data_IF_226384302444
#
_entry.id   IF_226384302444
#
_cell.length_a   1.000
_cell.length_b   1.000
_cell.length_c   1.000
_cell.angle_alpha   90.00
_cell.angle_beta   90.00
_cell.angle_gamma   90.00
#
_symmetry.space_group_name_H-M   'P 1'
#
loop_
_entity.id
_entity.type
_entity.pdbx_description
1 polymer ?
#
# COMPACT_ATOMS: atom_id res chain seq x y z
N UNK A 1 48.96 14.25 10.80
CA UNK A 1 47.36 14.98 11.21
C UNK A 1 47.16 16.30 10.08
N UNK A 2 45.74 15.38 10.18
CA UNK A 2 45.18 16.70 9.51
C UNK A 2 45.42 16.56 8.26
N UNK A 3 44.24 15.70 7.13
CA UNK A 3 43.84 15.91 5.84
C UNK A 3 41.93 14.96 5.51
N UNK A 4 41.55 14.53 6.54
CA UNK A 4 40.44 13.84 5.90
C UNK A 4 39.16 14.47 6.99
N UNK A 5 38.70 15.71 6.70
CA UNK A 5 37.95 16.30 7.48
C UNK A 5 36.48 16.98 6.20
N UNK A 6 37.22 17.75 5.42
CA UNK A 6 36.45 19.00 4.53
C UNK A 6 35.65 17.85 3.08
N UNK A 7 35.70 16.82 2.90
CA UNK A 7 34.82 15.94 1.65
C UNK A 7 34.02 15.39 1.89
N UNK A 8 33.14 15.06 3.38
CA UNK A 8 31.90 14.87 3.86
C UNK A 8 30.99 15.47 3.88
N UNK A 9 31.22 17.12 3.94
CA UNK A 9 30.42 18.19 4.07
C UNK A 9 29.74 18.82 2.98
N UNK A 10 30.19 18.12 1.55
CA UNK A 10 29.84 18.47 0.45
C UNK A 10 28.74 16.97 -0.29
N UNK A 11 28.69 16.41 0.45
CA UNK A 11 27.47 14.79 0.06
C UNK A 11 26.46 15.35 0.48
N UNK A 12 26.32 15.80 1.85
CA UNK A 12 24.67 16.70 2.41
C UNK A 12 24.03 17.62 2.20
N UNK A 13 24.58 18.34 1.29
CA UNK A 13 23.44 19.86 0.59
C UNK A 13 22.82 19.52 -1.09
N UNK A 14 23.76 18.26 -1.70
CA UNK A 14 23.02 17.93 -3.52
C UNK A 14 21.80 16.96 -2.48
N UNK A 15 21.85 15.58 -1.69
CA UNK A 15 20.92 15.36 -1.21
C UNK A 15 19.91 16.13 -1.00
N UNK A 16 19.83 17.08 -0.16
CA UNK A 16 18.22 18.10 -0.30
C UNK A 16 17.94 19.05 -1.33
N UNK A 17 18.69 18.98 -2.22
CA UNK A 17 18.39 19.51 -3.67
C UNK A 17 17.33 18.57 -4.12
N UNK A 18 17.62 17.45 -4.37
CA UNK A 18 16.90 16.24 -5.15
C UNK A 18 15.26 16.57 -4.26
N UNK A 19 15.15 16.59 -3.47
CA UNK A 19 13.50 16.43 -2.50
C UNK A 19 12.71 17.86 -3.46
N UNK A 20 13.46 18.83 -3.46
CA UNK A 20 12.78 20.19 -3.58
C UNK A 20 12.41 20.37 -5.29
N UNK A 21 12.92 19.43 -6.09
CA UNK A 21 12.44 19.06 -7.48
C UNK A 21 11.26 18.74 -8.43
N UNK A 22 10.50 18.24 -7.50
CA UNK A 22 9.42 17.53 -8.03
C UNK A 22 7.97 18.31 -8.10
N UNK A 23 8.31 19.78 -7.64
CA UNK A 23 6.57 20.55 -7.56
C UNK A 23 6.21 20.64 -9.19
N UNK A 24 6.45 20.01 -10.29
CA UNK A 24 5.92 19.63 -11.23
C UNK A 24 4.72 18.28 -10.49
N UNK A 25 3.75 18.70 -10.02
CA UNK A 25 2.89 18.16 -9.78
C UNK A 25 2.46 17.87 -11.39
N UNK A 26 2.66 17.41 -12.29
CA UNK A 26 1.85 16.72 -13.45
C UNK A 26 0.21 16.43 -12.95
N UNK A 27 -0.57 17.29 -13.35
CA UNK A 27 -1.67 16.99 -13.35
C UNK A 27 -2.49 15.22 -12.92
N UNK A 28 -2.14 14.54 -12.43
CA UNK A 28 -2.40 13.31 -12.69
C UNK A 28 -3.41 12.95 -13.34
N UNK A 29 -3.58 12.57 -14.79
CA UNK A 29 -4.37 12.51 -15.41
C UNK A 29 -5.54 10.99 -14.78
N UNK A 30 -7.08 11.80 -15.10
CA UNK A 30 -7.58 10.01 -15.10
C UNK A 30 -7.13 8.99 -15.59
N UNK A 31 -6.06 8.87 -16.66
CA UNK A 31 -5.45 8.46 -17.75
C UNK A 31 -4.60 7.74 -16.72
N UNK A 32 -3.69 8.43 -15.93
CA UNK A 32 -2.14 7.93 -15.30
C UNK A 32 -2.69 6.79 -13.86
N UNK A 33 -3.90 7.22 -13.69
CA UNK A 33 -4.48 6.89 -12.15
C UNK A 33 -5.26 4.90 -13.36
N UNK A 34 -5.61 4.81 -13.87
CA UNK A 34 -6.36 3.64 -14.85
C UNK A 34 -5.06 2.56 -15.21
N UNK A 35 -3.93 3.49 -15.70
CA UNK A 35 -2.79 2.85 -16.23
C UNK A 35 -2.00 2.08 -15.06
N UNK A 36 -1.76 3.27 -14.02
CA UNK A 36 -0.91 2.69 -12.77
C UNK A 36 -2.21 1.44 -11.88
N UNK A 37 -3.11 1.96 -12.07
CA UNK A 37 -3.95 0.49 -11.14
C UNK A 37 -4.24 -0.37 -11.70
N UNK A 38 -4.05 -0.65 -12.94
CA UNK A 38 -4.32 -1.94 -14.32
C UNK A 38 -3.45 -2.90 -13.59
N UNK A 39 -2.27 -2.70 -13.36
CA UNK A 39 -1.58 -3.99 -13.12
C UNK A 39 -1.45 -4.07 -11.28
N UNK A 40 -1.67 -3.19 -10.60
CA UNK A 40 -1.63 -3.16 -9.23
C UNK A 40 -2.99 -3.34 -8.45
N UNK A 41 -3.97 -3.56 -8.93
CA UNK A 41 -5.19 -3.71 -8.03
C UNK A 41 -5.66 -5.13 -8.04
N UNK A 42 -5.06 -6.59 -9.01
CA UNK A 42 -4.81 -7.69 -8.52
C UNK A 42 -3.79 -8.37 -7.30
N UNK A 43 -2.62 -7.22 -7.28
CA UNK A 43 -1.73 -7.38 -6.27
C UNK A 43 -2.26 -7.05 -5.05
N UNK A 44 -2.62 -5.76 -4.80
CA UNK A 44 -3.15 -5.53 -3.70
C UNK A 44 -4.59 -6.61 -3.02
N UNK A 45 -5.50 -6.89 -4.13
CA UNK A 45 -6.49 -7.55 -3.56
C UNK A 45 -5.77 -9.42 -3.22
N UNK A 46 -4.45 -9.18 -4.06
CA UNK A 46 -4.20 -10.70 -3.68
C UNK A 46 -3.27 -10.88 -2.28
N UNK A 47 -2.92 -9.50 -2.37
CA UNK A 47 -1.81 -8.90 -1.01
C UNK A 47 -3.10 -9.24 0.57
N UNK A 48 -3.79 -8.68 0.29
CA UNK A 48 -5.15 -8.54 1.35
C UNK A 48 -5.73 -10.04 1.92
N UNK A 49 -5.85 -10.57 0.78
CA UNK A 49 -6.58 -12.16 1.38
C UNK A 49 -5.10 -12.72 1.87
N UNK A 50 -4.71 -12.81 1.55
CA UNK A 50 -3.25 -13.57 1.72
C UNK A 50 -2.76 -13.44 3.45
N UNK A 51 -2.77 -11.89 3.73
CA UNK A 51 -2.67 -11.49 4.70
C UNK A 51 -4.01 -11.74 6.05
N UNK A 52 -5.39 -11.72 5.52
CA UNK A 52 -6.11 -12.09 6.12
C UNK A 52 -6.19 -13.64 6.38
N UNK A 53 -5.73 -14.54 5.80
CA UNK A 53 -6.08 -16.25 5.79
C UNK A 53 -4.43 -16.09 6.66
N UNK A 54 -3.04 -15.31 6.49
CA UNK A 54 -1.90 -16.08 7.46
C UNK A 54 -2.62 -15.30 9.08
N UNK A 55 -2.78 -14.43 8.92
CA UNK A 55 -3.16 -13.40 10.35
C UNK A 55 -4.40 -14.49 10.90
N UNK A 56 -5.55 -15.46 10.61
CA UNK A 56 -6.30 -16.58 10.52
C UNK A 56 -5.66 -18.31 10.78
N UNK A 57 -4.38 -18.20 10.14
CA UNK A 57 -3.96 -19.29 10.23
C UNK A 57 -2.99 -19.33 11.60
N UNK A 58 -2.24 -18.31 11.91
CA UNK A 58 -1.76 -18.20 13.27
C UNK A 58 -2.56 -18.04 14.42
N UNK A 59 -3.82 -18.07 14.12
CA UNK A 59 -4.64 -18.53 15.49
C UNK A 59 -4.30 -20.41 15.81
N UNK A 60 -4.31 -21.10 14.81
CA UNK A 60 -3.83 -22.43 14.76
C UNK A 60 -2.47 -22.89 15.10
N UNK A 61 -1.36 -21.96 14.40
CA UNK A 61 0.04 -22.30 14.36
C UNK A 61 0.63 -21.05 14.47
N UNK A 62 0.45 -20.36 16.45
CA UNK A 62 0.94 -19.70 16.80
C UNK A 62 2.70 -18.81 16.23
N UNK A 63 3.15 -20.23 16.14
CA UNK A 63 5.05 -20.09 15.58
C UNK A 63 4.75 -19.29 14.45
N UNK A 64 3.24 -19.15 13.27
CA UNK A 64 3.36 -18.42 11.54
C UNK A 64 3.07 -16.83 12.72
N UNK A 65 2.79 -16.92 13.60
CA UNK A 65 2.19 -15.46 14.20
C UNK A 65 3.85 -14.11 14.17
N UNK A 66 4.72 -15.07 14.39
CA UNK A 66 6.15 -14.46 14.93
C UNK A 66 7.33 -15.15 13.92
N UNK A 67 6.94 -14.96 12.99
CA UNK A 67 7.48 -15.55 11.16
C UNK A 67 8.45 -15.06 10.87
N UNK A 68 9.21 -14.82 10.20
CA UNK A 68 9.80 -13.36 9.20
C UNK A 68 8.84 -13.50 7.75
N UNK A 69 7.98 -14.52 7.41
CA UNK A 69 6.85 -14.42 6.25
C UNK A 69 5.96 -13.16 6.78
N UNK A 70 5.57 -13.17 8.39
CA UNK A 70 4.44 -12.35 8.81
C UNK A 70 4.87 -11.06 9.40
N UNK A 71 6.22 -10.50 9.63
CA UNK A 71 6.82 -9.87 9.24
C UNK A 71 7.57 -8.71 7.69
N UNK A 72 7.67 -9.93 7.04
CA UNK A 72 7.54 -9.00 5.24
C UNK A 72 6.02 -8.86 4.93
N UNK A 73 5.45 -9.73 4.80
CA UNK A 73 3.54 -9.31 4.65
C UNK A 73 3.23 -8.30 5.54
N UNK A 74 3.44 -7.88 6.33
CA UNK A 74 3.42 -6.48 7.32
C UNK A 74 4.10 -5.28 6.74
N UNK A 75 5.35 -5.49 6.30
CA UNK A 75 6.45 -4.46 5.21
C UNK A 75 5.61 -4.28 3.75
N UNK A 76 5.31 -4.99 3.50
CA UNK A 76 5.00 -5.14 1.96
C UNK A 76 3.54 -4.62 2.28
N UNK A 77 2.49 -4.80 2.95
CA UNK A 77 1.16 -3.95 2.95
C UNK A 77 1.31 -2.47 3.05
N UNK A 78 2.46 -2.05 4.21
CA UNK A 78 3.04 -0.78 4.32
C UNK A 78 2.84 -0.08 2.58
N UNK A 79 3.96 -0.60 2.38
CA UNK A 79 4.39 -0.28 1.08
C UNK A 79 3.41 0.35 -0.03
N UNK A 80 2.48 -1.42 -0.23
CA UNK A 80 1.46 -0.91 -0.69
C UNK A 80 0.32 0.30 -0.10
N UNK A 81 0.29 0.38 0.98
CA UNK A 81 -0.64 1.26 1.68
C UNK A 81 -0.04 3.13 1.05
N UNK A 82 1.53 2.89 1.25
CA UNK A 82 1.95 4.14 0.65
C UNK A 82 1.73 4.76 -0.66
N UNK A 83 1.97 3.27 -1.57
CA UNK A 83 1.87 3.74 -3.03
C UNK A 83 0.66 3.93 -3.51
N UNK A 84 -0.66 3.41 -2.77
CA UNK A 84 -1.97 4.20 -3.03
C UNK A 84 -2.05 5.42 -2.06
N UNK A 85 -1.73 5.63 -1.33
CA UNK A 85 -1.90 7.43 -0.70
C UNK A 85 -1.27 8.19 -1.81
N UNK A 86 -0.31 8.18 -2.47
CA UNK A 86 0.59 8.78 -3.22
C UNK A 86 0.05 8.69 -4.82
N UNK A 87 -1.03 7.97 -4.76
CA UNK A 87 -1.57 7.89 -6.37
C UNK A 87 -3.13 8.42 -6.11
N UNK A 88 -3.84 9.16 -4.88
CA UNK A 88 -4.99 9.83 -4.80
C UNK A 88 -4.96 10.75 -5.70
N UNK A 89 -3.88 11.08 -5.87
CA UNK A 89 -4.24 13.02 -6.62
C UNK A 89 -4.51 12.73 -7.65
N UNK A 90 -4.35 11.52 -8.56
CA UNK A 90 -4.74 10.85 -9.97
C UNK A 90 -6.06 10.26 -10.00
N UNK A 91 -6.74 9.89 -8.73
CA UNK A 91 -8.09 9.02 -8.83
C UNK A 91 -9.17 10.20 -9.10
N UNK A 92 -10.14 9.60 -9.92
CA UNK A 92 -11.03 10.30 -10.29
C UNK A 92 -12.09 10.44 -9.20
N UNK A 93 -12.22 12.18 -9.20
CA UNK A 93 -13.46 12.38 -7.98
C UNK A 93 -14.22 11.50 -7.07
N UNK A 94 -15.09 11.05 -7.98
CA UNK A 94 -15.92 9.83 -7.70
C UNK A 94 -15.48 8.19 -6.98
N UNK A 95 -14.07 8.05 -7.34
CA UNK A 95 -13.53 7.06 -6.58
C UNK A 95 -12.56 7.85 -5.20
N UNK A 96 -12.27 8.77 -5.34
CA UNK A 96 -11.50 9.43 -4.47
C UNK A 96 -11.50 8.77 -2.86
N UNK A 97 -12.98 8.85 -2.46
CA UNK A 97 -13.57 8.29 -0.87
C UNK A 97 -12.72 6.60 -1.04
N UNK A 98 -13.63 5.95 -2.10
CA UNK A 98 -12.85 4.40 -2.40
C UNK A 98 -11.42 3.93 -2.07
N UNK A 99 -10.87 4.93 -2.74
CA UNK A 99 -9.19 4.92 -3.00
C UNK A 99 -8.54 5.15 -1.66
N UNK A 100 -9.27 5.92 -0.94
CA UNK A 100 -8.45 6.55 0.43
C UNK A 100 -8.68 5.50 1.33
N UNK A 101 -10.49 4.78 1.07
CA UNK A 101 -10.81 4.02 2.31
C UNK A 101 -9.76 2.33 1.74
N UNK A 102 -9.46 2.01 0.68
CA UNK A 102 -9.09 1.22 0.46
C UNK A 102 -7.50 1.17 1.28
N UNK A 103 -6.80 2.49 0.56
CA UNK A 103 -5.72 2.59 1.20
C UNK A 103 -5.22 2.42 3.06
N UNK A 104 -6.31 2.64 3.93
CA UNK A 104 -6.54 2.73 4.72
C UNK A 104 -6.85 1.47 5.45
N UNK A 105 -7.65 1.23 4.84
CA UNK A 105 -7.86 -0.62 5.20
C UNK A 105 -6.58 -1.43 5.13
N UNK A 106 -6.00 -1.39 3.42
CA UNK A 106 -4.80 -1.95 3.98
C UNK A 106 -3.40 -1.38 5.00
N UNK A 107 -3.57 -0.49 5.56
CA UNK A 107 -2.82 -0.06 6.42
C UNK A 107 -2.93 -0.85 7.68
N UNK A 108 -4.23 -0.59 8.27
CA UNK A 108 -4.91 -1.87 9.54
C UNK A 108 -4.45 -3.01 9.33
N UNK A 109 -4.81 -3.49 7.88
CA UNK A 109 -4.42 -4.86 7.97
C UNK A 109 -3.32 -5.18 8.25
N UNK A 110 -2.06 -4.12 7.79
CA UNK A 110 -0.27 -4.19 7.65
C UNK A 110 0.12 -4.42 9.30
N UNK A 111 -0.61 -2.90 9.87
CA UNK A 111 -0.26 -2.98 11.65
C UNK A 111 -1.43 -4.39 12.21
N UNK A 112 -1.92 -4.61 12.18
CA UNK A 112 -2.28 -6.27 12.52
C UNK A 112 -1.66 -7.24 12.08
N UNK A 113 -0.88 -7.67 11.01
CA UNK A 113 -0.20 -8.38 10.59
C UNK A 113 1.21 -8.14 11.55
N UNK A 114 1.74 -6.80 11.70
CA UNK A 114 2.65 -6.30 12.57
C UNK A 114 3.14 -7.15 13.85
N UNK A 115 1.60 -6.67 14.10
CA UNK A 115 1.23 -7.04 15.80
C UNK A 115 1.24 -8.58 16.14
N UNK A 116 0.67 -9.05 15.21
CA UNK A 116 0.38 -10.68 15.09
C UNK A 116 0.99 -11.51 16.07
N UNK A 117 2.24 -11.44 16.19
CA UNK A 117 3.49 -11.94 17.64
C UNK A 117 2.88 -12.10 18.56
N UNK A 118 2.49 -11.17 19.00
CA UNK A 118 2.01 -10.11 20.57
C UNK A 118 0.42 -10.33 20.63
N UNK A 119 -0.54 -10.28 19.43
CA UNK A 119 -1.77 -10.71 19.88
C UNK A 119 -2.33 -11.37 18.64
N UNK A 120 -2.25 -12.97 17.97
CA UNK A 120 -2.72 -13.67 17.12
C UNK A 120 -4.47 -13.00 17.41
N UNK A 121 -5.16 -13.14 18.23
CA UNK A 121 -6.63 -13.99 18.08
C UNK A 121 -6.94 -11.62 17.67
N UNK A 122 -6.34 -10.77 18.51
CA UNK A 122 -7.08 -9.44 17.86
C UNK A 122 -6.13 -9.41 16.34
N UNK A 123 -5.38 -9.68 16.32
CA UNK A 123 -4.60 -9.49 14.71
C UNK A 123 -5.58 -10.12 14.19
N UNK A 124 -5.72 -11.27 14.04
CA UNK A 124 -6.97 -12.04 12.84
C UNK A 124 -8.26 -11.21 12.96
N UNK A 125 -8.43 -10.90 14.08
CA UNK A 125 -10.00 -10.04 14.08
C UNK A 125 -9.93 -9.18 13.25
N UNK A 126 -8.83 -7.86 13.71
CA UNK A 126 -8.89 -6.55 12.84
C UNK A 126 -8.34 -6.84 11.30
N UNK A 127 -7.88 -7.90 11.28
CA UNK A 127 -7.69 -8.21 9.74
C UNK A 127 -8.88 -8.31 9.11
N UNK A 128 -9.59 -9.48 9.59
CA UNK A 128 -11.01 -9.83 8.66
C UNK A 128 -12.05 -8.61 8.90
N UNK A 129 -12.01 -7.57 9.69
CA UNK A 129 -12.83 -6.80 9.97
C UNK A 129 -12.57 -5.53 9.10
N UNK A 130 -11.34 -5.39 8.91
CA UNK A 130 -10.42 -4.20 7.70
C UNK A 130 -10.74 -4.80 6.12
N UNK A 131 -10.61 -6.34 5.91
CA UNK A 131 -10.72 -6.84 5.20
C UNK A 131 -12.14 -6.92 4.48
N UNK A 132 -13.09 -7.07 5.23
CA UNK A 132 -14.49 -6.87 4.86
C UNK A 132 -15.01 -5.62 4.38
N UNK A 133 -14.39 -4.18 5.05
CA UNK A 133 -14.89 -3.13 4.58
C UNK A 133 -13.56 -2.47 3.38
N UNK A 134 -12.54 -3.07 3.26
CA UNK A 134 -11.65 -3.28 1.74
C UNK A 134 -12.55 -4.08 0.47
N UNK A 135 -12.86 -4.94 0.65
CA UNK A 135 -13.41 -5.49 -0.60
C UNK A 135 -14.35 -4.99 -1.22
N UNK A 136 -15.54 -4.26 -0.74
CA UNK A 136 -16.55 -3.52 -1.78
C UNK A 136 -15.88 -2.48 -2.54
N UNK A 137 -15.25 -1.33 -1.92
CA UNK A 137 -14.58 0.06 -2.29
C UNK A 137 -13.40 -0.79 -3.61
N UNK A 138 -12.96 -1.88 -3.51
CA UNK A 138 -11.20 -2.77 -3.91
C UNK A 138 -12.39 -3.17 -5.40
N UNK A 139 -13.50 -3.52 -5.16
CA UNK A 139 -14.26 -3.99 -6.43
C UNK A 139 -14.84 -3.29 -7.27
N UNK A 140 -15.39 -1.68 -7.17
CA UNK A 140 -15.59 -0.73 -7.40
C UNK A 140 -14.17 0.11 -8.08
N UNK A 141 -13.28 0.14 -7.38
CA UNK A 141 -11.96 0.55 -8.18
C UNK A 141 -11.34 0.21 -9.40
N UNK A 142 -11.44 -1.73 -9.21
CA UNK A 142 -11.23 -2.75 -10.33
C UNK A 142 -12.42 -2.17 -11.34
N UNK A 143 -13.63 -2.27 -11.47
CA UNK A 143 -14.92 -2.17 -12.14
C UNK A 143 -14.39 -0.98 -12.95
N UNK A 144 -14.08 0.05 -12.55
CA UNK A 144 -13.82 1.36 -13.06
C UNK A 144 -12.19 0.98 -14.09
N UNK A 145 -11.33 0.94 -13.82
CA UNK A 145 -10.27 0.54 -14.11
C UNK A 145 -10.26 -0.52 -15.20
N UNK A 146 -11.10 -1.41 -15.31
CA UNK A 146 -11.56 -2.43 -16.21
C UNK A 146 -12.27 -1.84 -17.51
N UNK A 147 -13.10 -0.72 -16.83
CA UNK A 147 -14.16 -0.27 -18.17
C UNK A 147 -13.29 0.77 -18.65
N UNK A 148 -12.74 1.50 -18.13
CA UNK A 148 -12.15 2.99 -18.76
C UNK A 148 -10.86 2.06 -20.28
N UNK A 149 -10.37 0.87 -19.70
CA UNK A 149 -9.00 0.40 -20.38
C UNK A 149 -10.08 0.24 -21.47
N UNK A 150 -11.41 -0.20 -21.59
CA UNK A 150 -11.81 -1.34 -22.88
C UNK A 150 -12.46 0.43 -23.81
N UNK A 151 -12.20 1.21 -23.02
CA UNK A 151 -12.84 2.12 -24.18
C UNK A 151 -11.80 3.17 -24.73
N UNK A 152 -10.34 3.46 -24.53
CA UNK A 152 -9.17 3.53 -24.92
C UNK A 152 -8.60 2.77 -25.89
N UNK A 153 -9.00 1.28 -26.14
CA UNK A 153 -8.76 0.39 -27.36
C UNK A 153 -9.49 0.28 -28.14
N UNK A 154 -9.90 1.15 -28.55
CA UNK A 154 -10.95 1.61 -29.85
C UNK A 154 -10.65 2.69 -30.44
#
# INVERSE_FOLDING_TARGET
MKRTTLTTLMTTLLALAAFASNSHRASADTGDYIDGMKPFAPVIERWAVDARDLTAAALAKPELACSDEMAEMALRGFSIADDLDGMVSGAPKLLVPRHLQVARELRVMASATELACLDAPGAASQTGDAYASFAGPMKQIRAYVSRAGRMIGR
#
